data_IF_943913696639
#
_entry.id   IF_943913696639
#
_cell.length_a   1.000
_cell.length_b   1.000
_cell.length_c   1.000
_cell.angle_alpha   90.00
_cell.angle_beta   90.00
_cell.angle_gamma   90.00
#
_symmetry.space_group_name_H-M   'P 1'
#
loop_
_entity.id
_entity.type
_entity.pdbx_description
1 polymer ?
#
# COMPACT_ATOMS: atom_id res chain seq x y z
N UNK A 1 17.72 2.68 -56.12
CA UNK A 1 16.60 1.49 -55.28
C UNK A 1 16.92 1.44 -54.18
N UNK A 2 15.56 2.18 -53.50
CA UNK A 2 15.01 2.58 -51.99
C UNK A 2 13.92 1.87 -51.58
N UNK A 3 14.22 0.23 -50.63
CA UNK A 3 13.43 -0.26 -49.64
C UNK A 3 12.74 0.58 -48.44
N UNK A 4 12.05 1.16 -48.85
CA UNK A 4 11.24 1.64 -47.31
C UNK A 4 10.45 0.48 -46.54
N UNK A 5 10.90 -0.33 -45.15
CA UNK A 5 10.00 -1.06 -44.35
C UNK A 5 9.18 -0.18 -43.49
N UNK A 6 7.89 -0.37 -43.75
CA UNK A 6 7.06 0.42 -42.45
C UNK A 6 6.53 -0.70 -41.59
N UNK A 7 7.04 -0.14 -40.37
CA UNK A 7 7.03 -1.01 -39.25
C UNK A 7 5.31 -0.63 -38.55
N UNK A 8 4.24 -1.22 -38.83
CA UNK A 8 3.41 -1.11 -38.02
C UNK A 8 3.39 -1.18 -36.49
N UNK A 9 3.29 -0.07 -35.78
CA UNK A 9 2.65 -0.07 -34.39
C UNK A 9 1.24 -0.01 -33.73
N UNK A 10 1.19 -1.40 -33.48
CA UNK A 10 0.13 -1.92 -32.59
C UNK A 10 -0.20 -0.71 -31.50
N UNK A 11 -1.25 0.10 -31.45
CA UNK A 11 -1.51 1.27 -30.37
C UNK A 11 -2.14 0.66 -28.53
N UNK A 12 -0.85 0.50 -27.71
CA UNK A 12 -1.23 0.35 -26.51
C UNK A 12 -1.65 2.00 -26.17
N UNK A 13 -2.87 1.96 -25.58
CA UNK A 13 -3.21 3.55 -25.06
C UNK A 13 -2.89 4.02 -23.78
N UNK A 14 -2.11 4.48 -23.90
CA UNK A 14 -1.28 5.44 -22.25
C UNK A 14 -2.73 6.90 -22.20
N UNK A 15 -3.66 6.57 -21.65
CA UNK A 15 -4.13 7.86 -21.05
C UNK A 15 -3.86 9.34 -20.04
N UNK A 16 -3.38 10.02 -21.05
CA UNK A 16 -2.80 10.98 -20.49
C UNK A 16 -3.68 12.24 -19.59
N UNK A 17 -3.74 12.17 -18.14
CA UNK A 17 -4.22 13.60 -17.37
C UNK A 17 -3.17 14.75 -17.50
N UNK A 18 -3.11 15.42 -17.86
CA UNK A 18 -2.33 16.62 -18.10
C UNK A 18 -2.50 17.72 -16.64
N UNK A 19 -1.74 18.06 -16.22
CA UNK A 19 -1.80 19.65 -15.49
C UNK A 19 -2.31 20.61 -16.05
N UNK A 20 -3.03 21.12 -15.18
CA UNK A 20 -3.81 22.40 -15.53
C UNK A 20 -2.90 23.63 -14.95
N UNK A 21 -2.34 24.63 -15.68
CA UNK A 21 -1.75 25.84 -15.68
C UNK A 21 -2.49 26.94 -14.54
N UNK A 22 -0.80 27.44 -13.60
CA UNK A 22 -1.16 28.39 -12.87
C UNK A 22 -1.59 29.73 -13.49
N UNK A 23 -2.28 30.51 -12.52
CA UNK A 23 -2.45 32.21 -11.92
C UNK A 23 -3.26 32.34 -10.95
N UNK A 24 -2.82 33.28 -10.23
CA UNK A 24 -3.04 33.71 -8.51
C UNK A 24 -4.25 34.62 -8.34
N UNK A 25 -4.39 34.53 -7.21
CA UNK A 25 -5.31 35.42 -6.56
C UNK A 25 -6.70 34.58 -5.87
N UNK A 26 -6.75 34.58 -4.28
CA UNK A 26 -6.56 35.12 -3.31
C UNK A 26 -6.96 34.44 -2.44
N UNK A 27 -6.84 34.74 -0.84
CA UNK A 27 -6.35 33.18 -0.02
C UNK A 27 -7.96 33.53 0.98
N UNK A 28 -8.78 32.14 1.37
CA UNK A 28 -9.63 32.39 2.38
C UNK A 28 -9.23 32.34 3.64
N UNK A 29 -9.83 32.73 4.85
CA UNK A 29 -9.80 32.98 6.12
C UNK A 29 -9.20 32.11 7.11
N UNK A 30 -8.66 32.58 7.62
CA UNK A 30 -8.28 31.90 9.03
C UNK A 30 -9.53 31.17 10.01
N UNK A 31 -9.55 30.01 10.58
CA UNK A 31 -9.62 29.19 12.27
C UNK A 31 -10.12 30.10 12.79
N UNK A 32 -11.26 29.59 13.26
CA UNK A 32 -11.87 30.24 14.63
C UNK A 32 -12.41 28.91 15.78
N UNK A 33 -11.51 28.90 16.17
CA UNK A 33 -11.75 27.99 17.95
C UNK A 33 -13.08 28.92 18.32
N UNK A 34 -14.17 27.98 18.69
CA UNK A 34 -15.17 28.08 19.45
C UNK A 34 -15.12 26.99 20.73
N UNK A 35 -14.96 26.71 21.84
CA UNK A 35 -15.39 26.17 22.73
C UNK A 35 -16.19 27.38 23.24
N UNK A 36 -16.96 26.48 24.99
CA UNK A 36 -17.78 27.36 25.53
C UNK A 36 -19.23 27.38 25.07
N UNK A 37 -20.55 26.48 25.71
CA UNK A 37 -20.81 26.68 27.20
C UNK A 37 -22.04 27.27 26.82
N UNK A 38 -23.24 26.99 26.74
CA UNK A 38 -24.13 27.29 28.03
C UNK A 38 -25.17 26.08 28.22
N UNK A 39 -25.19 26.06 29.83
CA UNK A 39 -26.15 25.62 30.36
C UNK A 39 -27.65 26.01 30.53
N UNK A 40 -29.22 26.29 30.51
CA UNK A 40 -29.76 26.86 31.62
C UNK A 40 -31.27 27.07 30.53
N UNK A 41 -32.43 26.17 30.17
CA UNK A 41 -33.30 26.22 31.58
C UNK A 41 -34.65 26.91 30.88
N UNK A 42 -35.44 25.77 31.06
CA UNK A 42 -37.27 26.73 31.21
C UNK A 42 -37.95 27.04 29.73
N UNK A 43 -39.10 26.74 29.43
CA UNK A 43 -40.46 26.51 30.33
C UNK A 43 -41.52 25.78 29.17
N UNK A 44 -42.24 24.77 29.15
CA UNK A 44 -43.58 25.51 29.17
C UNK A 44 -43.84 24.37 28.28
N UNK A 45 -45.06 23.25 27.56
CA UNK A 45 -46.55 23.01 28.51
C UNK A 45 -46.51 21.58 28.41
N UNK A 46 -47.04 20.76 29.26
CA UNK A 46 -49.01 20.96 29.63
C UNK A 46 -49.92 20.14 29.27
N UNK A 47 -49.69 18.77 29.49
CA UNK A 47 -51.76 18.69 30.10
C UNK A 47 -51.74 17.36 30.55
N UNK A 48 -52.51 17.33 31.63
CA UNK A 48 -53.34 16.19 32.69
C UNK A 48 -53.86 15.46 31.19
N UNK A 49 -54.19 14.10 32.12
CA UNK A 49 -54.95 13.40 33.56
C UNK A 49 -55.33 11.73 33.22
N UNK A 50 -56.00 11.15 34.33
CA UNK A 50 -55.16 10.69 35.44
C UNK A 50 -55.72 9.04 35.56
N UNK A 51 -54.70 8.73 36.76
CA UNK A 51 -55.05 7.30 37.30
C UNK A 51 -55.81 5.93 36.69
N UNK A 52 -54.85 4.83 36.89
CA UNK A 52 -55.73 3.50 36.17
C UNK A 52 -54.87 2.27 36.35
N UNK A 53 -53.91 2.39 37.19
CA UNK A 53 -53.21 0.92 37.93
C UNK A 53 -52.96 0.23 36.82
N UNK A 54 -51.53 -0.54 36.68
CA UNK A 54 -50.79 -1.56 37.52
C UNK A 54 -51.07 -2.84 36.33
N UNK A 55 -50.09 -2.99 35.73
CA UNK A 55 -49.53 -4.27 35.47
C UNK A 55 -47.78 -4.05 35.69
N UNK A 56 -47.41 -5.21 36.75
CA UNK A 56 -46.64 -5.85 36.96
C UNK A 56 -45.78 -6.79 36.65
N UNK A 57 -44.65 -6.80 35.60
CA UNK A 57 -43.98 -8.07 35.63
C UNK A 57 -42.67 -7.35 35.59
N UNK A 58 -42.25 -7.91 36.77
CA UNK A 58 -40.80 -8.51 37.28
C UNK A 58 -39.25 -7.82 36.57
N UNK A 59 -39.00 -6.43 37.02
CA UNK A 59 -37.45 -6.26 37.02
C UNK A 59 -36.95 -7.52 38.05
N UNK A 60 -35.89 -8.00 37.52
CA UNK A 60 -34.52 -8.72 38.54
C UNK A 60 -33.44 -7.83 38.20
N UNK A 61 -33.03 -6.92 39.15
CA UNK A 61 -32.46 -6.18 39.58
C UNK A 61 -30.79 -6.99 39.72
N UNK A 62 -30.02 -6.99 38.83
CA UNK A 62 -28.57 -7.00 39.28
C UNK A 62 -27.75 -6.07 38.89
N UNK A 63 -27.83 -4.68 40.29
CA UNK A 63 -27.26 -3.55 40.23
C UNK A 63 -25.88 -4.14 40.66
N UNK A 64 -25.14 -3.99 39.49
CA UNK A 64 -23.50 -3.88 39.71
C UNK A 64 -22.91 -2.62 39.94
N UNK A 65 -22.89 -1.64 40.74
CA UNK A 65 -22.46 -0.37 41.03
C UNK A 65 -20.71 -0.87 40.72
N UNK A 66 -20.23 -0.22 39.23
CA UNK A 66 -18.48 -0.10 39.14
C UNK A 66 -18.89 1.68 38.86
N UNK A 67 -17.60 2.70 39.04
CA UNK A 67 -18.01 3.94 39.34
C UNK A 67 -17.51 4.31 37.58
N UNK A 68 -17.52 5.52 37.28
CA UNK A 68 -17.03 5.82 36.03
C UNK A 68 -15.60 5.82 36.06
N UNK A 69 -14.92 5.04 35.21
CA UNK A 69 -13.29 5.34 35.26
C UNK A 69 -13.69 5.69 33.81
N UNK A 70 -13.42 7.27 34.26
CA UNK A 70 -13.17 8.33 33.41
C UNK A 70 -11.45 8.24 33.01
N UNK A 71 -11.25 7.17 32.12
CA UNK A 71 -9.44 7.25 31.74
C UNK A 71 -9.56 8.30 31.06
N UNK A 72 -9.86 9.46 31.29
CA UNK A 72 -9.10 10.41 30.61
C UNK A 72 -7.27 10.06 30.27
N UNK A 73 -7.13 9.71 29.07
CA UNK A 73 -5.78 8.88 28.84
C UNK A 73 -5.57 10.14 28.20
N UNK A 74 -4.23 10.94 28.68
CA UNK A 74 -3.14 11.88 28.15
C UNK A 74 -2.76 11.27 26.79
N UNK A 75 -3.59 11.60 26.22
CA UNK A 75 -2.37 11.24 24.72
C UNK A 75 -0.98 11.97 24.44
N UNK A 76 -0.41 11.66 25.57
CA UNK A 76 1.03 11.54 26.01
C UNK A 76 1.43 10.24 24.68
N UNK A 77 1.71 10.71 23.49
CA UNK A 77 3.27 10.76 23.26
C UNK A 77 3.80 9.53 23.40
N UNK A 78 3.37 8.02 23.35
CA UNK A 78 3.98 7.08 23.49
C UNK A 78 3.45 5.38 22.74
N UNK A 79 3.77 6.53 21.28
CA UNK A 79 3.43 5.51 20.28
C UNK A 79 4.76 5.85 19.21
N UNK A 80 5.55 6.42 19.78
CA UNK A 80 7.13 6.68 19.09
C UNK A 80 8.26 6.33 19.25
N UNK A 81 8.03 4.79 19.36
CA UNK A 81 9.35 4.18 20.28
C UNK A 81 9.76 2.98 19.50
N UNK A 82 9.47 3.29 17.91
CA UNK A 82 9.73 2.28 16.87
C UNK A 82 9.50 2.81 15.67
N UNK A 83 10.20 4.31 15.04
CA UNK A 83 10.74 4.68 14.09
C UNK A 83 11.00 3.04 13.47
N UNK A 84 9.87 2.36 12.64
CA UNK A 84 10.28 1.58 12.08
C UNK A 84 11.58 1.99 10.98
N UNK A 85 13.20 1.22 11.21
CA UNK A 85 14.25 1.66 11.36
C UNK A 85 14.33 1.64 9.63
N UNK A 86 14.92 2.38 9.23
CA UNK A 86 14.37 2.53 7.59
C UNK A 86 16.19 3.28 7.15
N UNK A 87 16.96 2.85 7.11
CA UNK A 87 17.95 2.93 7.08
C UNK A 87 18.40 3.87 5.83
N UNK A 88 17.79 3.39 4.80
CA UNK A 88 17.60 4.02 3.59
C UNK A 88 16.86 5.50 3.16
N UNK A 89 15.64 5.73 4.36
CA UNK A 89 14.81 6.85 4.40
C UNK A 89 15.89 8.27 4.90
N UNK A 90 17.08 7.87 5.67
CA UNK A 90 17.57 8.73 6.09
C UNK A 90 18.74 9.30 5.07
N UNK A 91 19.23 8.42 4.23
CA UNK A 91 20.35 8.89 3.49
C UNK A 91 19.94 8.88 1.83
N UNK A 92 18.84 8.80 1.70
CA UNK A 92 17.95 9.16 0.43
C UNK A 92 17.54 11.07 0.53
N UNK A 93 18.19 11.48 -0.54
CA UNK A 93 17.89 12.53 -0.86
C UNK A 93 16.08 13.00 -1.36
N UNK A 94 15.45 13.31 -0.60
CA UNK A 94 14.13 13.92 -0.20
C UNK A 94 13.42 14.81 -1.40
N UNK A 95 14.16 15.98 -1.75
CA UNK A 95 13.63 16.53 -2.25
C UNK A 95 14.03 16.18 -4.23
N UNK A 96 15.24 15.23 -4.46
CA UNK A 96 14.87 14.17 -5.41
C UNK A 96 13.14 13.35 -6.12
N UNK A 97 13.89 13.67 -7.52
CA UNK A 97 12.22 12.72 -8.10
C UNK A 97 12.59 11.48 -7.97
N UNK A 98 11.58 10.72 -7.24
CA UNK A 98 11.39 9.31 -7.41
C UNK A 98 9.64 8.93 -8.01
N UNK A 99 9.80 7.54 -8.14
CA UNK A 99 8.75 6.81 -9.08
C UNK A 99 8.22 5.80 -7.49
N UNK A 100 7.12 5.79 -7.54
CA UNK A 100 6.99 5.02 -6.57
C UNK A 100 5.55 3.86 -7.13
N UNK A 101 5.86 2.85 -6.93
CA UNK A 101 4.79 1.54 -7.46
C UNK A 101 3.46 1.06 -6.51
N UNK A 102 2.19 1.88 -6.86
CA UNK A 102 1.32 2.09 -5.96
C UNK A 102 0.30 1.17 -6.82
N UNK A 103 -0.04 0.05 -5.98
CA UNK A 103 -1.24 -1.11 -6.53
C UNK A 103 -2.56 -0.72 -6.46
N UNK A 104 -2.42 -0.16 -5.04
CA UNK A 104 -3.61 0.52 -4.03
C UNK A 104 -4.36 -0.26 -3.34
N UNK A 105 -3.04 -1.85 -3.05
CA UNK A 105 -3.39 -2.19 -1.99
C UNK A 105 -2.68 -1.75 -0.62
N UNK A 106 -2.26 -2.44 0.69
CA UNK A 106 -1.81 -1.67 2.05
C UNK A 106 -0.90 -1.67 1.39
N UNK A 107 0.23 -2.28 1.06
CA UNK A 107 1.54 -2.29 1.48
C UNK A 107 2.09 -1.16 1.00
N UNK A 108 1.49 -0.96 -0.44
CA UNK A 108 1.70 0.12 -1.36
C UNK A 108 1.45 1.23 -0.83
N UNK A 109 -0.10 1.39 -0.26
CA UNK A 109 -0.58 2.69 0.25
C UNK A 109 0.72 3.06 1.40
N UNK A 110 1.04 1.88 2.20
CA UNK A 110 1.93 2.50 3.47
C UNK A 110 3.20 3.09 3.21
N UNK A 111 3.44 2.30 1.90
CA UNK A 111 4.82 3.20 1.27
C UNK A 111 4.41 4.65 1.04
N UNK A 112 4.03 4.98 0.40
CA UNK A 112 3.50 6.01 -0.39
C UNK A 112 3.38 7.42 0.94
N UNK A 113 2.35 6.89 2.19
CA UNK A 113 2.72 7.55 2.86
C UNK A 113 3.63 7.43 4.27
N UNK A 114 4.26 6.61 4.48
CA UNK A 114 5.69 6.63 4.83
C UNK A 114 6.69 7.81 3.84
N UNK A 115 6.49 7.41 2.62
CA UNK A 115 7.78 8.97 2.25
C UNK A 115 7.07 9.80 2.36
N UNK A 116 5.48 10.09 2.63
CA UNK A 116 5.25 11.68 2.41
C UNK A 116 5.38 12.30 3.88
N UNK A 117 5.44 11.00 4.80
CA UNK A 117 5.60 11.61 6.79
C UNK A 117 7.46 11.95 6.40
N UNK A 118 7.89 11.09 6.06
CA UNK A 118 9.41 11.05 5.71
C UNK A 118 10.03 12.54 5.19
N UNK A 119 9.19 13.59 4.67
CA UNK A 119 8.85 14.57 3.53
C UNK A 119 9.59 14.52 2.26
N UNK A 120 9.16 13.77 1.83
CA UNK A 120 10.02 13.27 0.35
C UNK A 120 8.52 14.01 -0.77
N UNK A 121 9.10 15.08 -0.97
CA UNK A 121 8.13 16.04 -1.78
C UNK A 121 8.47 15.99 -3.31
N UNK A 122 9.01 15.32 -4.46
CA UNK A 122 8.65 15.05 -5.44
C UNK A 122 8.62 13.49 -5.83
N UNK A 123 7.45 12.77 -5.46
CA UNK A 123 7.24 11.71 -5.73
C UNK A 123 6.37 11.93 -7.09
N UNK A 124 6.22 10.82 -7.67
CA UNK A 124 5.36 10.34 -8.84
C UNK A 124 4.83 9.16 -8.62
N UNK A 125 3.42 8.74 -8.20
CA UNK A 125 2.98 7.65 -8.22
C UNK A 125 2.56 7.01 -9.47
N UNK A 126 2.81 5.48 -9.56
CA UNK A 126 2.95 4.86 -10.42
C UNK A 126 2.10 3.29 -10.80
N UNK A 127 0.95 3.33 -11.22
CA UNK A 127 0.07 2.48 -11.28
C UNK A 127 0.09 1.56 -12.76
N UNK A 128 -0.41 0.23 -12.70
CA UNK A 128 -0.49 -0.47 -13.36
C UNK A 128 -1.17 -1.31 -13.70
N UNK A 129 -2.25 -1.54 -14.15
CA UNK A 129 -3.79 -2.09 -14.14
C UNK A 129 -3.30 -3.49 -15.07
N UNK A 130 -3.34 -4.77 -14.33
CA UNK A 130 -2.61 -6.05 -15.54
C UNK A 130 -4.20 -6.30 -16.47
N UNK A 131 -5.18 -6.17 -16.25
CA UNK A 131 -6.65 -6.58 -16.91
C UNK A 131 -6.78 -7.61 -16.45
N UNK A 132 -6.55 -8.17 -15.86
CA UNK A 132 -7.24 -9.20 -15.25
C UNK A 132 -9.00 -9.17 -14.83
N UNK A 133 -8.85 -8.56 -14.12
CA UNK A 133 -10.20 -7.92 -13.47
C UNK A 133 -11.76 -6.91 -13.78
N UNK A 134 -11.02 -7.01 -15.31
CA UNK A 134 -12.33 -6.23 -16.04
C UNK A 134 -12.90 -4.89 -14.94
N UNK A 135 -14.05 -4.85 -14.42
CA UNK A 135 -14.37 -3.35 -13.58
C UNK A 135 -13.84 -3.31 -12.29
N UNK A 136 -13.29 -4.57 -11.71
CA UNK A 136 -12.33 -4.21 -10.21
C UNK A 136 -11.02 -3.53 -10.69
N UNK A 137 -10.68 -3.51 -11.59
CA UNK A 137 -8.99 -3.16 -12.23
C UNK A 137 -9.78 -1.11 -13.04
N UNK A 138 -10.42 -1.07 -13.27
CA UNK A 138 -10.98 0.56 -12.97
C UNK A 138 -11.01 0.98 -11.70
N UNK A 139 -11.31 0.01 -10.66
CA UNK A 139 -11.17 0.55 -9.32
C UNK A 139 -10.31 1.19 -8.95
N UNK A 140 -9.18 0.21 -9.02
CA UNK A 140 -8.41 -0.06 -8.48
C UNK A 140 -7.62 1.42 -9.17
N UNK A 141 -7.27 1.41 -10.41
CA UNK A 141 -6.97 2.83 -10.92
C UNK A 141 -7.21 4.11 -10.81
N UNK A 142 -8.88 4.55 -10.37
CA UNK A 142 -9.50 5.06 -10.07
C UNK A 142 -9.09 5.78 -8.29
N UNK A 143 -9.02 4.47 -8.17
CA UNK A 143 -8.22 5.53 -6.31
C UNK A 143 -6.89 5.48 -6.09
N UNK A 144 -6.25 5.17 -6.69
CA UNK A 144 -4.83 5.16 -7.05
C UNK A 144 -4.45 6.88 -7.20
N UNK A 145 -5.16 7.19 -8.58
CA UNK A 145 -5.68 8.26 -8.92
C UNK A 145 -5.71 9.52 -7.81
N UNK A 146 -6.58 9.33 -7.34
CA UNK A 146 -7.56 9.68 -6.24
C UNK A 146 -6.72 10.18 -5.09
N UNK A 147 -6.02 9.11 -4.51
CA UNK A 147 -4.68 9.05 -3.80
C UNK A 147 -3.61 10.55 -4.17
N UNK A 148 -3.42 9.87 -5.00
CA UNK A 148 -2.32 11.00 -5.29
C UNK A 148 -2.95 12.25 -5.99
N UNK A 149 -3.94 12.37 -6.14
CA UNK A 149 -4.32 14.30 -6.13
C UNK A 149 -4.59 14.54 -4.94
N UNK A 150 -5.24 14.00 -3.73
CA UNK A 150 -4.94 14.14 -2.78
C UNK A 150 -4.12 14.36 -1.82
N UNK A 151 -2.89 14.18 -1.94
CA UNK A 151 -1.60 14.34 -1.56
C UNK A 151 -0.80 15.09 -3.03
N UNK A 152 -1.37 15.86 -4.10
CA UNK A 152 -0.58 16.82 -5.15
C UNK A 152 0.32 16.15 -5.75
N UNK A 153 0.52 15.13 -5.73
CA UNK A 153 1.24 13.84 -6.27
C UNK A 153 0.93 13.99 -8.07
N UNK A 154 1.87 14.02 -8.66
CA UNK A 154 1.75 13.34 -9.91
C UNK A 154 1.57 11.93 -10.48
N UNK A 155 1.05 11.52 -10.84
CA UNK A 155 0.79 10.29 -11.44
C UNK A 155 0.27 9.70 -12.84
N UNK A 156 1.18 8.61 -12.76
CA UNK A 156 0.99 7.77 -13.99
C UNK A 156 0.67 6.28 -13.86
N UNK A 157 -0.50 6.24 -14.85
CA UNK A 157 -1.63 5.31 -15.03
C UNK A 157 -1.45 4.52 -16.11
N UNK A 158 -0.54 3.26 -16.09
CA UNK A 158 -0.64 2.15 -17.20
C UNK A 158 -2.29 1.27 -17.18
N UNK A 159 -2.09 0.97 -18.27
CA UNK A 159 -2.57 -0.35 -18.03
C UNK A 159 -2.24 -1.75 -19.47
N UNK A 160 -2.29 -3.02 -18.82
CA UNK A 160 -2.03 -3.86 -19.86
C UNK A 160 -2.83 -5.18 -20.09
N UNK A 161 -3.22 -6.21 -20.75
CA UNK A 161 -3.56 -7.24 -20.80
C UNK A 161 -2.83 -8.31 -20.77
N UNK A 162 -2.36 -8.26 -19.46
CA UNK A 162 -1.55 -9.51 -18.78
C UNK A 162 -1.83 -11.01 -19.40
N UNK A 163 -2.92 -11.41 -19.40
CA UNK A 163 -3.63 -12.72 -20.14
C UNK A 163 -3.39 -12.71 -21.48
N UNK A 164 -3.70 -11.93 -22.19
CA UNK A 164 -2.93 -11.57 -23.43
C UNK A 164 -1.82 -11.45 -23.61
N UNK A 165 -1.02 -10.52 -22.94
CA UNK A 165 0.30 -10.99 -23.59
C UNK A 165 1.15 -12.62 -23.12
N UNK A 166 0.64 -12.89 -21.32
CA UNK A 166 0.90 -15.04 -21.49
C UNK A 166 0.59 -15.37 -22.50
N UNK A 167 -0.64 -15.37 -23.02
CA UNK A 167 -0.75 -16.17 -24.36
C UNK A 167 0.26 -15.98 -25.65
N UNK A 168 0.19 -14.99 -25.93
CA UNK A 168 0.89 -14.71 -26.99
C UNK A 168 2.41 -14.78 -26.93
N UNK A 169 3.11 -14.47 -25.79
CA UNK A 169 4.63 -14.69 -25.50
C UNK A 169 4.94 -16.64 -24.83
N UNK A 170 3.49 -17.14 -24.52
CA UNK A 170 3.64 -18.67 -23.84
C UNK A 170 4.30 -18.38 -23.08
N UNK A 171 4.08 -17.59 -21.64
CA UNK A 171 4.53 -17.46 -20.73
C UNK A 171 3.46 -17.37 -19.32
N UNK A 172 3.78 -18.03 -17.81
CA UNK A 172 3.37 -18.22 -17.07
C UNK A 172 2.57 -16.67 -16.85
N UNK A 173 1.17 -16.06 -16.21
CA UNK A 173 0.82 -14.75 -16.01
C UNK A 173 1.47 -13.89 -14.85
N UNK A 174 1.96 -14.79 -14.06
CA UNK A 174 3.11 -14.42 -13.11
C UNK A 174 4.16 -13.46 -14.12
N UNK A 175 4.95 -14.42 -14.94
CA UNK A 175 6.04 -13.63 -15.76
C UNK A 175 5.55 -12.91 -16.48
N UNK A 176 4.41 -12.82 -17.48
CA UNK A 176 3.86 -11.87 -17.87
C UNK A 176 3.43 -10.41 -17.15
N UNK A 177 3.03 -10.52 -16.21
CA UNK A 177 2.25 -9.51 -15.40
C UNK A 177 4.15 -8.96 -15.37
N UNK A 178 4.69 -9.31 -14.38
CA UNK A 178 6.10 -8.69 -14.26
C UNK A 178 6.70 -8.11 -15.24
N UNK A 179 6.73 -8.60 -16.63
CA UNK A 179 7.56 -8.31 -17.94
C UNK A 179 6.53 -7.20 -17.83
N UNK A 180 5.43 -7.20 -18.11
CA UNK A 180 4.12 -5.93 -18.38
C UNK A 180 4.77 -4.75 -17.42
N UNK A 181 4.74 -4.89 -15.66
CA UNK A 181 5.27 -3.92 -15.18
C UNK A 181 6.80 -3.29 -15.81
N UNK A 182 7.64 -4.23 -15.77
CA UNK A 182 9.08 -3.78 -16.21
C UNK A 182 8.83 -2.61 -17.44
N UNK A 183 8.16 -2.76 -18.68
CA UNK A 183 8.04 -2.58 -19.05
C UNK A 183 7.26 -0.91 -18.83
N UNK A 184 6.46 -1.13 -17.93
CA UNK A 184 5.28 0.42 -17.78
C UNK A 184 6.56 0.99 -16.88
N UNK A 185 7.63 0.44 -15.70
CA UNK A 185 8.50 1.18 -15.35
C UNK A 185 9.12 1.90 -16.18
N UNK A 186 9.91 1.00 -17.24
CA UNK A 186 10.92 1.85 -18.43
C UNK A 186 10.33 2.99 -18.83
N UNK A 187 8.89 3.13 -19.17
CA UNK A 187 8.35 4.17 -19.70
C UNK A 187 8.33 5.35 -19.39
N UNK A 188 7.75 5.28 -17.83
CA UNK A 188 7.33 6.34 -16.58
C UNK A 188 9.05 7.13 -16.45
N UNK A 189 10.27 5.75 -15.78
CA UNK A 189 11.68 6.48 -15.93
C UNK A 189 11.94 7.17 -17.15
N UNK A 190 11.97 7.12 -18.24
CA UNK A 190 11.69 7.71 -19.37
C UNK A 190 10.66 8.94 -19.52
N UNK A 191 10.09 9.40 -19.31
CA UNK A 191 9.02 10.14 -18.98
C UNK A 191 9.49 11.08 -18.16
N UNK A 192 9.73 10.87 -16.87
CA UNK A 192 9.89 11.67 -15.67
C UNK A 192 11.85 11.93 -15.41
N UNK A 193 12.26 11.41 -16.77
CA UNK A 193 13.71 11.46 -16.09
C UNK A 193 14.17 11.05 -15.32
N UNK A 194 13.57 9.70 -14.53
CA UNK A 194 14.25 9.29 -12.90
C UNK A 194 14.31 7.76 -12.88
N UNK A 195 15.36 6.88 -13.14
CA UNK A 195 15.12 5.90 -13.32
C UNK A 195 15.18 4.89 -12.00
N UNK A 196 15.09 5.32 -10.60
CA UNK A 196 14.59 5.10 -9.25
C UNK A 196 13.22 4.50 -9.05
N UNK A 197 12.61 3.57 -8.64
CA UNK A 197 11.23 2.97 -8.60
C UNK A 197 11.27 2.23 -7.23
N UNK A 198 10.43 2.57 -6.79
CA UNK A 198 10.63 2.33 -5.05
C UNK A 198 9.40 1.08 -5.24
N UNK A 199 9.15 0.46 -4.34
CA UNK A 199 8.50 -0.96 -4.80
C UNK A 199 7.90 -1.46 -2.88
N UNK A 200 6.75 -1.83 -2.87
CA UNK A 200 6.49 -1.70 -1.29
C UNK A 200 6.44 -3.32 -0.98
N UNK A 201 7.68 -4.17 -1.11
CA UNK A 201 8.21 -5.35 -0.49
C UNK A 201 8.38 -4.97 0.67
N UNK A 202 7.93 -6.37 1.44
CA UNK A 202 8.27 -6.49 2.92
C UNK A 202 9.03 -7.53 3.08
N UNK A 203 9.19 -8.10 5.18
CA UNK A 203 9.94 -9.07 5.54
C UNK A 203 9.27 -10.73 5.14
N UNK A 204 7.78 -10.51 5.08
CA UNK A 204 7.19 -11.37 4.51
C UNK A 204 6.94 -12.22 2.90
N UNK A 205 7.38 -10.79 1.94
CA UNK A 205 7.86 -11.28 1.29
C UNK A 205 8.93 -12.12 0.94
N UNK A 206 9.87 -11.51 1.57
CA UNK A 206 11.20 -12.03 1.50
C UNK A 206 11.64 -13.52 2.42
N UNK A 207 10.65 -13.73 3.18
CA UNK A 207 10.70 -15.03 3.65
C UNK A 207 9.91 -15.94 2.78
N UNK A 208 8.77 -15.49 2.45
CA UNK A 208 8.13 -16.05 0.88
C UNK A 208 9.43 -16.04 -0.12
N UNK A 209 10.08 -15.55 -0.75
CA UNK A 209 11.12 -16.01 -1.79
C UNK A 209 11.96 -16.81 -1.39
N UNK A 210 12.41 -16.77 0.24
CA UNK A 210 13.61 -17.75 0.43
C UNK A 210 12.82 -18.84 0.58
N UNK A 211 11.84 -19.42 1.07
CA UNK A 211 11.39 -20.52 1.27
C UNK A 211 11.02 -21.03 -0.62
N UNK A 212 10.51 -20.51 -1.68
CA UNK A 212 10.20 -20.59 -2.39
C UNK A 212 10.92 -20.94 -3.20
N UNK A 213 12.61 -20.54 -3.17
CA UNK A 213 14.26 -21.11 -3.63
C UNK A 213 14.46 -22.06 -3.25
N UNK A 214 14.51 -22.11 -2.09
CA UNK A 214 14.60 -22.97 -1.33
C UNK A 214 13.85 -24.36 -1.75
N UNK A 215 12.86 -24.69 -2.13
CA UNK A 215 12.28 -25.47 -2.36
C UNK A 215 12.20 -25.68 -3.96
N UNK A 216 12.74 -24.74 -4.65
CA UNK A 216 13.21 -24.95 -6.25
C UNK A 216 14.84 -25.84 -6.12
N UNK A 217 15.30 -25.43 -5.14
CA UNK A 217 16.82 -25.93 -5.33
C UNK A 217 17.24 -24.88 -6.00
N UNK A 218 17.41 -23.37 -6.15
CA UNK A 218 17.87 -22.67 -6.90
C UNK A 218 18.63 -21.56 -6.96
N UNK A 219 18.33 -21.16 -5.32
CA UNK A 219 18.95 -20.00 -5.14
C UNK A 219 19.62 -19.82 -3.75
N UNK A 220 18.84 -21.08 -3.21
CA UNK A 220 19.67 -21.09 -1.37
C UNK A 220 18.53 -20.35 -1.33
N UNK A 221 19.18 -19.98 0.21
CA UNK A 221 18.60 -18.63 1.13
C UNK A 221 18.73 -17.46 0.24
N UNK A 222 19.31 -16.86 -0.24
CA UNK A 222 19.14 -15.87 -1.32
C UNK A 222 17.92 -15.36 -1.53
N UNK A 223 17.24 -13.88 -1.77
CA UNK A 223 16.00 -13.72 -1.72
C UNK A 223 16.26 -12.25 -2.44
N UNK A 224 15.04 -11.47 -1.99
CA UNK A 224 15.08 -9.98 -2.55
C UNK A 224 16.03 -9.01 -2.45
N UNK A 225 16.97 -8.43 -3.30
CA UNK A 225 17.74 -7.33 -3.17
C UNK A 225 16.97 -5.66 -2.96
N UNK A 226 17.31 -4.89 -1.66
CA UNK A 226 17.08 -3.63 -1.21
C UNK A 226 17.13 -2.94 -2.62
N UNK A 227 18.60 -2.89 -3.29
CA UNK A 227 18.69 -2.24 -4.20
C UNK A 227 18.45 -3.63 -5.61
N UNK A 228 18.12 -2.99 -6.33
CA UNK A 228 18.05 -4.09 -7.91
C UNK A 228 18.27 -3.41 -8.99
N UNK A 229 19.48 -3.34 -9.64
CA UNK A 229 19.70 -2.94 -11.02
C UNK A 229 18.81 -3.74 -11.67
N UNK A 230 18.10 -3.22 -13.08
CA UNK A 230 17.28 -3.73 -14.24
C UNK A 230 17.49 -3.00 -15.24
N UNK A 231 17.49 -4.51 -16.22
CA UNK A 231 17.02 -3.62 -17.72
C UNK A 231 15.71 -3.84 -18.15
N UNK A 232 15.37 -3.19 -18.25
CA UNK A 232 13.73 -2.85 -19.30
C UNK A 232 13.83 -1.77 -20.65
N UNK A 233 13.62 -2.45 -21.58
CA UNK A 233 13.35 -1.15 -22.70
C UNK A 233 14.14 -0.53 -23.28
N UNK A 234 15.51 -1.41 -22.88
CA UNK A 234 16.94 -0.64 -23.28
C UNK A 234 17.47 0.26 -22.06
N UNK A 235 16.92 0.67 -20.99
CA UNK A 235 16.59 1.42 -19.86
C UNK A 235 17.07 0.53 -18.70
N UNK A 236 18.44 1.28 -18.05
CA UNK A 236 18.74 0.87 -17.27
C UNK A 236 17.95 1.29 -15.98
N UNK A 237 17.51 0.73 -14.85
CA UNK A 237 16.02 1.25 -13.89
C UNK A 237 16.93 0.51 -12.47
N UNK A 238 16.54 1.56 -11.51
CA UNK A 238 17.00 0.55 -9.94
C UNK A 238 15.50 0.28 -9.47
N UNK A 239 15.33 -0.88 -8.95
CA UNK A 239 14.38 -1.44 -8.15
C UNK A 239 14.46 -0.87 -6.67
N UNK A 240 14.29 -0.19 -5.59
CA UNK A 240 14.35 -0.14 -4.66
C UNK A 240 13.23 -0.79 -3.22
N UNK A 241 13.58 -1.63 -2.66
CA UNK A 241 12.32 -2.21 -1.99
C UNK A 241 13.01 -1.97 -0.32
N UNK A 242 12.56 -0.44 -0.23
CA UNK A 242 12.74 0.01 1.16
C UNK A 242 12.01 -0.63 2.29
N UNK A 243 11.11 -1.46 2.38
CA UNK A 243 9.95 -2.53 3.34
C UNK A 243 10.81 -3.64 4.00
N UNK A 244 11.62 -3.94 3.20
CA UNK A 244 12.36 -5.61 3.62
C UNK A 244 12.25 -5.77 5.00
N UNK A 245 12.84 -5.29 5.90
CA UNK A 245 12.85 -5.18 7.24
C UNK A 245 11.99 -4.74 7.96
N UNK A 246 10.45 -4.88 7.19
CA UNK A 246 9.60 -4.70 7.95
C UNK A 246 8.61 -5.10 8.02
N UNK A 247 6.98 -5.91 8.87
CA UNK A 247 5.86 -6.48 8.54
C UNK A 247 5.24 -6.30 8.13
N UNK A 248 4.46 -7.24 7.44
CA UNK A 248 2.73 -6.71 6.78
C UNK A 248 2.00 -6.22 7.66
N UNK A 249 2.20 -7.05 8.63
CA UNK A 249 1.43 -6.68 10.18
C UNK A 249 1.77 -4.80 10.60
N UNK A 250 2.53 -4.74 10.45
CA UNK A 250 3.19 -3.29 10.68
C UNK A 250 2.70 -2.17 10.13
N UNK A 251 3.41 -3.19 8.64
CA UNK A 251 2.26 -1.75 7.54
C UNK A 251 0.62 -1.14 7.54
N UNK A 252 0.20 -2.33 7.78
CA UNK A 252 -1.19 -2.56 8.63
C UNK A 252 -1.67 -1.98 9.60
N UNK A 253 -0.86 -1.99 10.60
CA UNK A 253 -1.60 -1.49 11.95
C UNK A 253 -0.96 0.40 11.91
N UNK A 254 -0.20 0.43 10.91
CA UNK A 254 -0.03 1.79 10.71
C UNK A 254 -0.79 2.85 9.65
N UNK A 255 -1.29 2.06 8.86
CA UNK A 255 -2.63 2.73 7.94
C UNK A 255 -3.80 2.71 9.12
N UNK A 256 -4.33 1.51 9.75
CA UNK A 256 -5.15 1.69 10.48
C UNK A 256 -4.88 2.76 11.90
N UNK A 257 -3.82 2.81 12.22
CA UNK A 257 -3.47 4.31 13.48
C UNK A 257 -3.50 5.16 13.00
N UNK A 258 -3.35 5.39 11.43
CA UNK A 258 -3.80 7.03 10.59
C UNK A 258 -5.03 7.27 9.93
N UNK A 259 -5.88 5.65 9.71
CA UNK A 259 -7.43 5.93 9.54
C UNK A 259 -7.12 6.35 8.18
N UNK A 260 -5.99 5.72 7.66
CA UNK A 260 -5.53 5.29 6.11
C UNK A 260 -6.85 4.06 5.30
N UNK A 261 -7.56 4.38 4.62
CA UNK A 261 -7.90 3.53 3.05
C UNK A 261 -6.91 3.03 2.94
N UNK A 262 -7.23 1.33 1.94
CA UNK A 262 -6.49 1.21 0.91
C UNK A 262 -7.84 0.29 0.21
N UNK A 263 -7.41 -0.55 -0.88
CA UNK A 263 -8.22 -1.58 -1.22
C UNK A 263 -7.54 -2.88 -0.98
N UNK A 264 -8.76 -3.71 -0.65
CA UNK A 264 -8.58 -5.09 -0.57
C UNK A 264 -8.23 -5.58 -1.52
N UNK A 265 -6.97 -5.96 -1.97
CA UNK A 265 -6.58 -7.05 -3.07
C UNK A 265 -7.71 -7.97 -3.12
N UNK A 266 -8.50 -8.43 -3.58
CA UNK A 266 -9.30 -9.61 -4.10
C UNK A 266 -8.89 -10.85 -4.91
N UNK A 267 -7.88 -10.62 -5.12
CA UNK A 267 -6.67 -11.58 -6.20
C UNK A 267 -6.29 -12.77 -4.60
N UNK A 268 -6.02 -12.54 -3.69
CA UNK A 268 -5.80 -13.53 -2.69
C UNK A 268 -6.83 -14.48 -2.57
N UNK A 269 -7.89 -14.64 -3.12
CA UNK A 269 -8.79 -15.37 -2.54
C UNK A 269 -8.95 -16.87 -3.99
N UNK A 270 -8.58 -16.40 -5.23
CA UNK A 270 -8.85 -16.93 -6.02
C UNK A 270 -7.78 -17.99 -7.48
N UNK A 271 -6.72 -17.29 -6.92
CA UNK A 271 -5.67 -17.80 -7.69
C UNK A 271 -4.43 -18.74 -6.78
N UNK A 272 -4.97 -20.24 -6.77
CA UNK A 272 -3.53 -20.92 -6.28
C UNK A 272 -2.18 -20.77 -6.75
N UNK A 273 -1.48 -19.80 -6.47
CA UNK A 273 -0.57 -19.62 -6.54
C UNK A 273 0.67 -20.32 -5.81
N UNK A 274 1.77 -21.04 -5.87
CA UNK A 274 2.43 -21.31 -5.24
C UNK A 274 2.92 -19.96 -4.06
N UNK A 275 3.41 -19.12 -4.41
CA UNK A 275 3.70 -17.98 -2.90
C UNK A 275 2.34 -18.28 -2.29
N UNK A 276 1.07 -18.13 -2.78
CA UNK A 276 -0.10 -17.88 -1.83
C UNK A 276 -0.29 -19.31 -1.20
N UNK A 277 0.48 -20.24 -1.39
CA UNK A 277 0.08 -21.63 -0.48
C UNK A 277 1.23 -21.08 0.33
N UNK A 278 2.21 -20.43 0.19
CA UNK A 278 4.00 -20.57 0.84
C UNK A 278 3.32 -19.38 1.87
N UNK A 279 2.33 -18.11 1.70
CA UNK A 279 1.66 -17.07 2.70
C UNK A 279 0.91 -17.86 3.51
N UNK A 280 -0.13 -18.72 3.17
CA UNK A 280 -1.21 -19.06 4.11
C UNK A 280 -1.57 -20.03 4.54
N UNK A 281 -0.68 -20.92 3.95
CA UNK A 281 -0.51 -22.33 4.60
C UNK A 281 0.82 -23.04 5.73
N UNK A 282 2.03 -22.41 4.70
CA UNK A 282 3.73 -22.57 5.23
C UNK A 282 4.08 -22.08 6.49
N UNK A 283 3.71 -20.54 5.94
CA UNK A 283 4.38 -19.97 7.01
C UNK A 283 3.25 -19.87 8.30
N UNK A 284 2.33 -20.22 8.43
CA UNK A 284 1.41 -20.30 9.32
C UNK A 284 1.69 -21.53 9.88
N UNK A 285 2.11 -22.79 9.35
CA UNK A 285 2.40 -24.18 10.08
C UNK A 285 3.70 -24.01 11.10
N UNK A 286 4.44 -23.43 10.28
CA UNK A 286 6.13 -23.30 10.50
C UNK A 286 5.69 -22.43 12.22
N UNK A 287 5.68 -21.51 11.65
CA UNK A 287 4.92 -20.57 12.95
C UNK A 287 4.27 -21.43 13.97
N UNK A 288 3.72 -22.38 13.96
CA UNK A 288 2.59 -23.14 14.45
C UNK A 288 3.64 -24.14 15.14
N UNK A 289 4.58 -24.92 14.13
CA UNK A 289 5.75 -25.87 14.76
C UNK A 289 6.69 -25.01 15.96
N UNK A 290 7.51 -23.96 15.33
CA UNK A 290 8.13 -23.35 16.10
C UNK A 290 7.83 -22.77 17.60
N UNK A 291 6.02 -22.36 17.54
CA UNK A 291 5.94 -21.76 18.82
C UNK A 291 5.97 -20.20 18.39
N UNK A 292 6.62 -19.49 17.53
CA UNK A 292 6.84 -18.14 17.45
C UNK A 292 6.56 -17.34 16.14
N UNK A 293 6.65 -16.36 16.08
CA UNK A 293 6.88 -15.80 14.25
C UNK A 293 8.29 -16.39 13.55
N UNK A 294 8.29 -16.78 12.31
CA UNK A 294 9.34 -17.17 11.62
C UNK A 294 10.24 -16.47 10.39
N UNK A 295 9.22 -15.25 10.55
CA UNK A 295 9.70 -14.52 9.49
C UNK A 295 11.16 -13.43 9.78
N UNK A 296 10.96 -13.33 10.74
CA UNK A 296 12.18 -12.09 11.70
C UNK A 296 13.51 -13.35 11.35
N UNK A 297 13.45 -14.54 11.31
CA UNK A 297 14.15 -15.61 11.80
C UNK A 297 15.01 -15.87 10.31
N UNK A 298 13.67 -16.22 9.55
CA UNK A 298 14.32 -16.51 7.97
C UNK A 298 14.68 -14.78 7.43
N UNK A 299 14.47 -13.85 7.77
CA UNK A 299 14.82 -12.47 7.39
C UNK A 299 16.67 -12.29 7.72
N UNK A 300 16.37 -12.85 9.06
CA UNK A 300 18.01 -13.07 9.44
C UNK A 300 19.02 -13.95 8.58
N UNK A 301 18.45 -14.94 8.24
CA UNK A 301 19.12 -16.35 7.95
C UNK A 301 19.53 -15.58 6.52
N UNK A 302 18.52 -15.04 5.72
CA UNK A 302 18.36 -14.18 4.03
C UNK A 302 19.90 -13.38 4.49
N UNK A 303 20.02 -12.39 5.48
CA UNK A 303 21.56 -11.68 5.88
C UNK A 303 22.36 -12.27 5.78
N UNK A 304 22.45 -13.46 6.62
CA UNK A 304 23.60 -14.15 6.87
C UNK A 304 23.97 -14.68 5.58
N UNK A 305 23.22 -14.86 4.35
CA UNK A 305 23.83 -15.49 2.85
C UNK A 305 23.90 -14.96 2.25
N UNK A 306 24.15 -13.50 2.40
CA UNK A 306 24.63 -12.42 1.71
C UNK A 306 25.90 -11.80 1.53
N UNK A 307 26.61 -12.45 2.88
CA UNK A 307 27.76 -11.73 3.25
C UNK A 307 28.76 -13.41 3.42
N UNK A 308 28.48 -14.41 1.75
CA UNK A 308 28.81 -15.40 1.19
C UNK A 308 28.55 -15.38 0.04
#
# INVERSE_FOLDING_TARGET
MTWRHRLLWGSSSFSVIGPASRSPLDPPPEVIVAALELDSLCTQGGASDPEGRKFEARNSKFEMKSPPLRFEFPISIFVLSSPMHLPWLQDTSKTRRHLVAVSGGADSVALLHLLIEAGFSNLVVCHLDHGLRGKHSKGDARFVASLAKSHHLACEIGHENVAALAKEKSLSLETAGREARHRFFAHCARFHRCPRILLAHHADDQAETMLWNLLRGSHGAKAMREVQPIVAEGKKLELIRPLLGVRRHDLREFLVSRGLTWREDASNAENFTARNRLRNEALPLLADISGRDIVPSLCRAIDSSEDH
#
